data_IF_971241146393
#
_entry.id   IF_971241146393
#
_cell.length_a   1.000
_cell.length_b   1.000
_cell.length_c   1.000
_cell.angle_alpha   90.00
_cell.angle_beta   90.00
_cell.angle_gamma   90.00
#
_symmetry.space_group_name_H-M   'P 1'
#
loop_
_entity.id
_entity.type
_entity.pdbx_description
1 polymer ?
#
# COMPACT_ATOMS: atom_id res chain seq x y z
N UNK A 1 -25.82 5.12 69.41
CA UNK A 1 -26.38 5.48 67.80
C UNK A 1 -25.47 6.62 67.02
N UNK A 2 -24.24 7.15 67.63
CA UNK A 2 -23.64 8.22 67.01
C UNK A 2 -22.52 7.60 65.64
N UNK A 3 -22.12 6.40 65.85
CA UNK A 3 -20.80 5.68 65.72
C UNK A 3 -21.30 5.20 63.76
N UNK A 4 -22.46 4.81 63.65
CA UNK A 4 -22.97 4.13 62.43
C UNK A 4 -23.94 5.10 61.34
N UNK A 5 -24.02 6.47 62.16
CA UNK A 5 -24.06 7.57 61.35
C UNK A 5 -22.32 8.11 60.52
N UNK A 6 -21.95 7.94 61.41
CA UNK A 6 -20.42 8.67 60.62
C UNK A 6 -19.78 7.74 59.75
N UNK A 7 -19.76 6.19 59.78
CA UNK A 7 -19.65 5.68 58.67
C UNK A 7 -20.41 5.57 57.74
N UNK A 8 -21.54 5.74 57.56
CA UNK A 8 -22.48 5.53 56.33
C UNK A 8 -22.16 7.62 55.92
N UNK A 9 -22.15 7.95 56.61
CA UNK A 9 -21.15 9.42 55.99
C UNK A 9 -19.80 9.87 55.12
N UNK A 10 -19.05 8.40 55.99
CA UNK A 10 -17.58 8.35 55.22
C UNK A 10 -17.70 7.61 54.21
N UNK A 11 -18.70 6.61 53.90
CA UNK A 11 -18.72 5.99 52.60
C UNK A 11 -19.75 6.38 51.56
N UNK A 12 -20.57 7.50 52.00
CA UNK A 12 -21.44 8.08 51.64
C UNK A 12 -20.10 9.38 50.35
N UNK A 13 -19.22 9.82 51.24
CA UNK A 13 -18.35 10.44 50.58
C UNK A 13 -16.63 10.14 49.66
N UNK A 14 -16.97 8.59 50.51
CA UNK A 14 -16.02 7.66 49.37
C UNK A 14 -16.66 7.29 48.16
N UNK A 15 -18.00 7.15 47.80
CA UNK A 15 -18.97 7.07 46.50
C UNK A 15 -18.71 8.48 45.77
N UNK A 16 -18.99 9.45 46.47
CA UNK A 16 -19.05 10.97 45.37
C UNK A 16 -17.80 10.86 45.26
N UNK A 17 -16.53 11.00 45.48
CA UNK A 17 -15.30 11.31 45.41
C UNK A 17 -14.82 10.37 44.13
N UNK A 18 -15.15 8.69 44.11
CA UNK A 18 -15.06 7.61 43.01
C UNK A 18 -16.19 8.16 42.21
N UNK A 19 -17.12 8.90 41.96
CA UNK A 19 -17.55 9.19 41.08
C UNK A 19 -17.20 10.21 39.97
N UNK A 20 -17.27 11.37 41.13
CA UNK A 20 -16.24 12.51 40.60
C UNK A 20 -14.86 12.19 39.91
N UNK A 21 -13.90 11.54 40.31
CA UNK A 21 -13.17 10.41 39.05
C UNK A 21 -13.33 9.94 38.27
N UNK A 22 -14.41 9.72 38.10
CA UNK A 22 -14.47 8.47 37.21
C UNK A 22 -15.38 9.42 36.19
N UNK A 23 -16.25 10.52 36.46
CA UNK A 23 -16.97 11.68 35.29
C UNK A 23 -15.75 12.35 35.00
N UNK A 24 -14.70 12.97 35.85
CA UNK A 24 -13.42 13.45 34.84
C UNK A 24 -12.47 12.63 34.00
N UNK A 25 -12.21 11.59 34.28
CA UNK A 25 -11.78 10.45 33.19
C UNK A 25 -12.62 10.29 32.01
N UNK A 26 -13.75 9.96 31.90
CA UNK A 26 -15.01 10.52 30.73
C UNK A 26 -14.51 11.81 30.15
N UNK A 27 -14.74 12.99 30.72
CA UNK A 27 -14.46 14.24 30.50
C UNK A 27 -12.94 14.23 29.57
N UNK A 28 -12.40 13.82 29.80
CA UNK A 28 -10.64 13.92 29.47
C UNK A 28 -10.38 12.85 28.19
N UNK A 29 -11.69 12.32 28.07
CA UNK A 29 -11.21 10.70 26.54
C UNK A 29 -12.41 11.66 25.34
N UNK A 30 -13.47 12.24 26.21
CA UNK A 30 -14.38 13.06 25.14
C UNK A 30 -13.49 14.02 24.51
N UNK A 31 -13.26 14.95 25.12
CA UNK A 31 -12.06 16.20 24.75
C UNK A 31 -11.12 15.48 23.75
N UNK A 32 -10.39 14.30 23.93
CA UNK A 32 -9.42 14.12 23.37
C UNK A 32 -9.69 13.58 22.17
N UNK A 33 -11.09 13.23 21.76
CA UNK A 33 -11.70 12.95 20.88
C UNK A 33 -12.17 14.43 19.90
N UNK A 34 -12.40 15.41 20.29
CA UNK A 34 -12.74 16.72 19.58
C UNK A 34 -11.51 16.84 18.99
N UNK A 35 -10.52 17.15 19.50
CA UNK A 35 -9.23 17.49 19.09
C UNK A 35 -8.50 17.01 18.11
N UNK A 36 -8.86 16.14 17.18
CA UNK A 36 -8.65 15.91 15.89
C UNK A 36 -8.71 17.13 14.94
N UNK A 37 -8.04 18.26 14.78
CA UNK A 37 -7.78 19.44 13.92
C UNK A 37 -7.22 18.41 13.02
N UNK A 38 -7.25 18.99 11.82
CA UNK A 38 -6.98 18.09 10.04
C UNK A 38 -5.73 18.03 9.81
N UNK A 39 -4.87 17.09 9.94
CA UNK A 39 -3.26 17.29 9.40
C UNK A 39 -3.34 17.46 7.88
N UNK A 40 -4.49 17.52 7.17
CA UNK A 40 -4.57 18.23 5.95
C UNK A 40 -4.83 19.78 5.74
N UNK A 41 -4.60 20.53 7.04
CA UNK A 41 -4.61 21.87 6.70
C UNK A 41 -3.15 22.58 6.50
N UNK A 42 -1.85 21.74 7.38
CA UNK A 42 -0.42 22.13 7.03
C UNK A 42 0.43 21.56 5.77
N UNK A 43 -0.80 20.77 4.53
CA UNK A 43 0.25 20.46 3.34
C UNK A 43 -0.71 21.66 2.49
N UNK A 44 -1.42 22.09 2.74
CA UNK A 44 -1.48 23.63 1.50
C UNK A 44 -0.92 24.55 1.51
N UNK A 45 0.39 24.55 2.61
CA UNK A 45 1.18 25.80 2.01
C UNK A 45 2.75 25.33 1.34
N UNK A 46 2.23 23.95 0.89
CA UNK A 46 3.76 23.77 0.25
C UNK A 46 3.34 23.74 -1.71
N UNK A 47 2.70 24.70 -1.77
CA UNK A 47 1.93 25.22 -3.47
C UNK A 47 3.31 25.64 -4.07
N UNK A 48 4.09 24.64 -4.85
CA UNK A 48 5.07 25.28 -6.55
C UNK A 48 6.06 25.85 -6.19
N UNK A 49 7.41 25.86 -6.92
CA UNK A 49 7.16 25.26 -8.17
C UNK A 49 8.52 24.48 -8.40
N UNK A 50 8.16 24.01 -9.86
CA UNK A 50 9.68 23.65 -10.80
C UNK A 50 9.07 22.96 -12.02
N UNK A 51 8.35 23.93 -13.07
CA UNK A 51 8.21 23.78 -14.07
C UNK A 51 9.60 24.16 -14.80
N UNK A 52 10.06 23.76 -16.20
CA UNK A 52 11.09 24.08 -17.57
C UNK A 52 11.95 22.53 -16.90
N UNK A 53 11.76 21.52 -18.24
CA UNK A 53 12.84 21.31 -18.56
C UNK A 53 12.60 21.39 -20.14
N UNK A 54 12.86 21.93 -21.30
CA UNK A 54 13.03 22.51 -22.04
C UNK A 54 13.07 20.75 -23.11
N UNK A 55 11.84 20.44 -23.68
CA UNK A 55 12.25 19.34 -24.31
C UNK A 55 11.94 20.15 -25.70
N UNK A 56 13.71 19.66 -25.57
CA UNK A 56 14.18 19.10 -27.05
C UNK A 56 13.77 18.00 -28.20
N UNK A 57 12.72 18.40 -29.07
CA UNK A 57 12.05 17.02 -29.87
C UNK A 57 13.09 16.48 -30.60
N UNK A 58 12.99 15.33 -30.94
CA UNK A 58 13.05 14.75 -32.02
C UNK A 58 11.85 14.52 -32.57
N UNK A 59 11.69 14.65 -34.22
CA UNK A 59 10.68 14.47 -34.84
C UNK A 59 10.96 12.73 -35.36
N UNK A 60 10.02 11.42 -34.74
CA UNK A 60 9.60 10.54 -35.43
C UNK A 60 8.28 9.93 -34.66
N UNK A 61 7.37 9.24 -34.74
CA UNK A 61 6.80 8.00 -34.77
C UNK A 61 5.66 8.99 -34.24
N UNK A 62 4.26 8.82 -35.01
CA UNK A 62 2.93 9.97 -34.58
C UNK A 62 1.80 9.07 -33.60
N UNK A 63 2.33 7.24 -33.97
CA UNK A 63 1.30 6.16 -33.05
C UNK A 63 1.60 5.65 -32.17
N UNK A 64 2.53 6.69 -31.61
CA UNK A 64 3.44 6.54 -30.05
C UNK A 64 3.02 7.58 -29.44
N UNK A 65 2.97 8.95 -30.03
CA UNK A 65 2.28 9.91 -29.19
C UNK A 65 1.01 9.70 -29.12
N UNK A 66 0.08 9.76 -30.12
CA UNK A 66 -1.37 8.92 -29.64
C UNK A 66 -1.62 8.41 -28.88
N UNK A 67 -0.98 7.49 -28.39
CA UNK A 67 -1.00 6.60 -27.82
C UNK A 67 -0.67 6.88 -26.13
N UNK A 68 0.34 7.83 -26.46
CA UNK A 68 0.59 8.16 -24.91
C UNK A 68 -0.50 9.28 -24.28
N UNK A 69 -0.47 10.33 -25.32
CA UNK A 69 -1.99 11.15 -25.03
C UNK A 69 -3.29 10.37 -24.64
N UNK A 70 -3.61 9.05 -25.16
CA UNK A 70 -4.77 8.09 -25.17
C UNK A 70 -4.10 8.51 -23.62
N UNK A 71 -3.50 7.31 -23.49
CA UNK A 71 -3.12 6.68 -21.92
C UNK A 71 -2.79 8.12 -21.10
N UNK A 72 -2.47 9.15 -21.18
CA UNK A 72 -2.43 10.77 -20.35
C UNK A 72 -3.87 10.98 -19.91
N UNK A 73 -4.62 11.21 -21.14
CA UNK A 73 -6.40 11.68 -21.13
C UNK A 73 -6.86 10.32 -20.40
N UNK A 74 -7.02 8.80 -20.46
CA UNK A 74 -7.40 8.06 -19.61
C UNK A 74 -6.72 7.78 -18.32
N UNK A 75 -5.62 8.35 -17.75
CA UNK A 75 -5.21 8.62 -16.38
C UNK A 75 -5.73 9.52 -15.69
N UNK A 76 -5.87 10.63 -16.44
CA UNK A 76 -7.10 11.74 -15.70
C UNK A 76 -8.33 11.37 -15.64
N UNK A 77 -9.26 10.57 -16.01
CA UNK A 77 -10.28 9.99 -15.99
C UNK A 77 -10.39 9.17 -14.66
N UNK A 78 -9.16 7.83 -15.10
CA UNK A 78 -8.74 7.08 -13.53
C UNK A 78 -8.94 7.97 -12.74
N UNK A 79 -7.91 8.71 -12.22
CA UNK A 79 -7.74 9.91 -11.44
C UNK A 79 -8.92 10.41 -10.67
N UNK A 80 -10.11 10.45 -11.16
CA UNK A 80 -11.61 10.88 -10.99
C UNK A 80 -12.20 9.58 -10.59
N UNK A 81 -12.13 8.75 -10.92
CA UNK A 81 -12.87 7.56 -10.43
C UNK A 81 -13.11 7.44 -8.49
N UNK A 82 -14.29 7.42 -8.47
CA UNK A 82 -14.99 7.08 -6.94
C UNK A 82 -15.74 5.69 -7.36
N UNK A 83 -16.15 5.23 -5.93
CA UNK A 83 -16.87 4.35 -5.66
C UNK A 83 -18.50 4.62 -6.38
N UNK A 84 -18.71 5.32 -5.97
CA UNK A 84 -20.14 6.02 -6.93
C UNK A 84 -19.81 6.78 -8.49
N UNK A 85 -19.37 6.84 -8.94
CA UNK A 85 -18.81 6.81 -10.29
C UNK A 85 -18.26 6.06 -11.27
N UNK A 86 -17.65 5.21 -10.53
CA UNK A 86 -16.89 4.23 -11.75
C UNK A 86 -17.09 2.75 -11.39
N UNK A 87 -17.74 2.49 -9.76
CA UNK A 87 -18.10 1.12 -9.47
C UNK A 87 -19.75 1.14 -9.78
N UNK A 88 -19.70 -0.02 -10.17
CA UNK A 88 -21.33 -1.19 -10.39
C UNK A 88 -22.29 -1.45 -9.11
N UNK A 89 -22.59 -0.86 -8.22
CA UNK A 89 -23.39 -1.58 -6.85
C UNK A 89 -23.97 -2.17 -7.25
N UNK A 90 -25.16 -2.14 -8.32
CA UNK A 90 -25.73 -3.19 -9.02
C UNK A 90 -25.66 -4.51 -8.94
N UNK A 91 -24.59 -4.72 -9.22
CA UNK A 91 -23.69 -6.20 -9.33
C UNK A 91 -23.53 -6.48 -7.94
N UNK A 92 -23.37 -5.49 -6.62
CA UNK A 92 -23.30 -6.27 -5.03
C UNK A 92 -24.40 -6.38 -4.48
N UNK A 93 -25.29 -6.34 -4.93
CA UNK A 93 -26.56 -6.21 -4.01
C UNK A 93 -27.41 -7.18 -3.27
N UNK A 94 -26.30 -8.87 -3.82
CA UNK A 94 -26.75 -10.04 -3.45
C UNK A 94 -24.94 -10.61 -2.39
N UNK A 95 -24.73 -11.66 -2.09
CA UNK A 95 -23.14 -12.26 -1.76
C UNK A 95 -22.29 -11.58 -2.40
N UNK A 96 -21.21 -10.73 -1.98
CA UNK A 96 -20.18 -10.45 -2.20
C UNK A 96 -19.05 -11.90 -2.92
N UNK A 97 -20.16 -12.04 -4.32
CA UNK A 97 -18.40 -12.70 -5.31
C UNK A 97 -17.47 -11.95 -6.05
N UNK A 98 -16.76 -12.83 -6.12
CA UNK A 98 -15.38 -12.31 -7.08
C UNK A 98 -15.14 -13.26 -8.11
N UNK A 99 -15.06 -13.33 -9.36
CA UNK A 99 -14.41 -14.03 -10.52
C UNK A 99 -13.15 -13.81 -10.82
N UNK A 100 -12.45 -14.49 -10.84
CA UNK A 100 -11.65 -14.78 -11.34
C UNK A 100 -11.46 -15.05 -13.43
N UNK A 101 -10.57 -14.52 -14.00
CA UNK A 101 -10.56 -14.64 -15.28
C UNK A 101 -9.87 -16.28 -15.51
N UNK A 102 -9.81 -17.08 -16.39
CA UNK A 102 -9.67 -18.04 -16.47
C UNK A 102 -8.10 -18.08 -17.16
N UNK A 103 -6.89 -18.91 -17.10
CA UNK A 103 -5.55 -18.69 -17.34
C UNK A 103 -5.39 -18.78 -18.94
N UNK A 104 -6.78 -18.98 -19.66
CA UNK A 104 -6.55 -19.28 -21.10
C UNK A 104 -7.44 -18.21 -21.78
N UNK A 105 -7.37 -17.27 -21.51
CA UNK A 105 -8.57 -16.12 -21.95
C UNK A 105 -7.67 -15.16 -22.31
N UNK A 106 -6.50 -15.08 -21.96
CA UNK A 106 -5.51 -14.37 -22.63
C UNK A 106 -4.02 -15.29 -23.02
N UNK A 107 -3.14 -14.92 -23.99
CA UNK A 107 -2.26 -15.41 -24.69
C UNK A 107 -0.81 -15.65 -23.37
N UNK A 108 -1.36 -15.74 -22.40
CA UNK A 108 -0.43 -15.91 -20.93
C UNK A 108 0.61 -16.43 -21.36
N UNK A 109 2.09 -15.65 -21.45
CA UNK A 109 3.45 -16.67 -21.43
C UNK A 109 3.34 -15.81 -20.19
N UNK A 110 3.77 -16.99 -18.91
CA UNK A 110 4.09 -16.65 -17.73
C UNK A 110 3.69 -15.99 -16.33
N UNK A 111 2.41 -16.38 -16.10
CA UNK A 111 2.06 -15.93 -14.30
C UNK A 111 3.36 -16.41 -13.44
N UNK A 112 3.69 -15.76 -12.74
CA UNK A 112 4.86 -14.57 -11.73
C UNK A 112 4.11 -16.23 -10.30
N UNK A 113 5.14 -16.69 -9.55
CA UNK A 113 4.85 -17.56 -8.62
C UNK A 113 4.10 -16.34 -7.60
N UNK A 114 4.17 -15.47 -7.16
CA UNK A 114 3.14 -14.19 -6.69
C UNK A 114 1.82 -14.05 -7.12
N UNK A 115 1.73 -13.86 -8.55
CA UNK A 115 0.34 -13.85 -8.40
C UNK A 115 -0.18 -14.49 -8.68
N UNK A 116 0.27 -16.28 -8.73
CA UNK A 116 -0.51 -17.26 -8.30
C UNK A 116 -1.23 -17.62 -7.08
N UNK A 117 0.19 -17.45 -6.31
CA UNK A 117 -0.44 -17.33 -4.71
C UNK A 117 -1.60 -16.21 -4.79
N UNK A 118 -1.61 -15.36 -4.94
CA UNK A 118 -2.83 -14.07 -5.15
C UNK A 118 -4.32 -14.61 -5.47
N UNK A 119 -4.15 -14.80 -7.01
CA UNK A 119 -5.11 -16.15 -7.78
C UNK A 119 -5.65 -16.98 -7.00
N UNK A 120 -5.06 -18.04 -6.40
CA UNK A 120 -5.53 -19.11 -5.48
C UNK A 120 -5.66 -18.56 -4.07
N UNK A 121 -5.49 -17.79 -3.24
CA UNK A 121 -5.79 -17.18 -2.39
C UNK A 121 -7.66 -16.71 -2.24
N UNK A 122 -7.96 -16.03 -3.21
CA UNK A 122 -9.36 -15.75 -4.21
C UNK A 122 -10.08 -16.65 -4.24
N UNK A 123 -9.34 -17.68 -5.11
CA UNK A 123 -10.07 -19.23 -5.60
C UNK A 123 -10.45 -20.11 -4.20
N UNK A 124 -9.68 -19.78 -3.36
CA UNK A 124 -10.01 -20.94 -1.68
C UNK A 124 -11.07 -19.95 -0.66
N UNK A 125 -11.15 -18.75 -1.47
CA UNK A 125 -12.04 -18.12 -0.48
C UNK A 125 -13.29 -18.27 -0.59
N UNK A 126 -14.24 -17.86 0.55
CA UNK A 126 -15.56 -17.75 0.08
C UNK A 126 -16.59 -17.10 -0.63
N UNK A 127 -15.20 -16.38 -1.08
CA UNK A 127 -16.16 -15.07 -2.05
C UNK A 127 -15.76 -15.66 -3.46
N UNK A 128 -15.28 -16.54 -3.33
CA UNK A 128 -15.08 -16.99 -5.28
C UNK A 128 -16.09 -17.13 -5.92
N UNK A 129 -16.17 -17.08 -7.29
CA UNK A 129 -17.34 -17.91 -8.08
C UNK A 129 -16.49 -18.17 -9.26
N UNK A 130 -17.52 -19.09 -9.96
CA UNK A 130 -17.17 -19.59 -11.37
C UNK A 130 -17.80 -18.61 -12.58
N UNK A 131 -19.10 -18.31 -11.85
CA UNK A 131 -20.54 -17.54 -12.80
C UNK A 131 -20.27 -16.11 -12.34
N UNK A 132 -19.39 -15.49 -14.08
CA UNK A 132 -19.59 -13.92 -13.92
C UNK A 132 -20.45 -13.45 -13.39
N UNK A 133 -22.06 -13.56 -13.52
CA UNK A 133 -22.93 -13.20 -13.42
C UNK A 133 -23.77 -13.20 -11.76
N UNK A 134 -22.91 -14.12 -11.00
CA UNK A 134 -23.04 -13.94 -9.72
C UNK A 134 -22.03 -12.78 -9.65
N UNK A 135 -21.06 -12.63 -10.02
CA UNK A 135 -19.60 -11.89 -9.78
C UNK A 135 -19.74 -10.31 -9.14
N UNK A 136 -19.65 -9.38 -8.31
CA UNK A 136 -19.20 -8.17 -8.03
C UNK A 136 -18.04 -7.83 -8.28
N UNK A 137 -17.21 -8.74 -8.04
CA UNK A 137 -16.03 -7.88 -8.73
C UNK A 137 -15.35 -9.24 -9.13
N UNK A 138 -14.41 -8.48 -10.46
CA UNK A 138 -13.59 -9.18 -11.20
C UNK A 138 -11.93 -9.01 -11.27
N UNK A 139 -11.18 -9.96 -11.31
CA UNK A 139 -9.71 -10.24 -11.21
C UNK A 139 -9.43 -10.79 -12.56
N UNK A 140 -8.23 -10.15 -12.72
CA UNK A 140 -7.61 -10.32 -14.10
C UNK A 140 -6.69 -11.82 -14.06
N UNK A 141 -6.49 -12.78 -15.09
CA UNK A 141 -5.26 -13.47 -15.10
C UNK A 141 -4.51 -13.12 -15.58
N UNK A 142 -4.87 -11.88 -15.88
CA UNK A 142 -3.07 -10.96 -16.56
C UNK A 142 -1.90 -11.28 -14.94
N UNK A 143 -0.55 -11.45 -15.68
CA UNK A 143 0.00 -10.39 -14.10
C UNK A 143 0.63 -9.34 -14.24
N UNK A 144 0.19 -8.51 -13.63
CA UNK A 144 0.50 -7.01 -13.14
C UNK A 144 1.31 -6.77 -12.21
N UNK A 145 2.02 -7.54 -11.48
CA UNK A 145 2.68 -7.04 -10.09
C UNK A 145 3.87 -6.24 -10.41
N UNK A 146 3.95 -6.82 -11.60
CA UNK A 146 5.47 -5.99 -11.81
C UNK A 146 5.53 -5.43 -13.52
N UNK A 147 5.37 -4.02 -12.88
CA UNK A 147 5.74 -3.19 -14.15
C UNK A 147 6.89 -2.28 -14.31
N UNK A 148 7.60 -3.27 -13.77
CA UNK A 148 9.14 -2.71 -14.18
C UNK A 148 9.93 -3.26 -15.21
N UNK A 149 9.87 -2.62 -16.53
CA UNK A 149 10.49 -2.64 -17.58
C UNK A 149 12.44 -3.56 -17.49
N UNK A 150 12.64 -3.38 -16.64
CA UNK A 150 13.70 -4.23 -16.43
C UNK A 150 13.90 -5.89 -15.48
N UNK A 151 12.60 -5.61 -15.02
CA UNK A 151 12.10 -7.27 -14.68
C UNK A 151 11.69 -8.21 -15.39
N UNK A 152 12.46 -9.67 -14.86
CA UNK A 152 12.18 -10.62 -15.62
C UNK A 152 11.01 -11.25 -15.68
N UNK A 153 10.17 -10.42 -14.47
CA UNK A 153 8.20 -10.87 -14.49
C UNK A 153 7.54 -9.60 -15.17
N UNK A 154 8.00 -8.83 -15.73
CA UNK A 154 7.28 -7.93 -16.31
C UNK A 154 6.35 -8.13 -17.87
N UNK A 155 5.42 -8.45 -17.56
CA UNK A 155 4.58 -8.98 -18.70
C UNK A 155 4.40 -7.70 -19.86
N UNK A 156 4.22 -8.60 -20.98
CA UNK A 156 4.54 -7.26 -22.44
C UNK A 156 3.48 -7.24 -22.40
N UNK A 157 2.42 -6.20 -23.87
CA UNK A 157 1.23 -6.27 -24.24
C UNK A 157 0.20 -6.74 -23.53
N UNK A 158 0.15 -5.76 -22.08
CA UNK A 158 -0.47 -5.87 -21.26
C UNK A 158 -2.30 -5.58 -21.37
N UNK A 159 -2.04 -4.37 -21.90
CA UNK A 159 -3.01 -3.12 -22.91
C UNK A 159 -3.78 -4.52 -23.90
N UNK A 160 -3.40 -4.95 -24.61
CA UNK A 160 -4.08 -5.95 -25.56
C UNK A 160 -4.52 -7.29 -25.45
N UNK A 161 -4.10 -7.73 -24.27
CA UNK A 161 -4.44 -8.76 -23.00
C UNK A 161 -5.58 -8.66 -22.20
N UNK A 162 -5.54 -7.62 -21.64
CA UNK A 162 -6.90 -6.90 -21.25
C UNK A 162 -7.97 -6.23 -22.16
N UNK A 163 -7.66 -5.91 -23.16
CA UNK A 163 -8.54 -5.34 -24.19
C UNK A 163 -9.49 -6.12 -24.49
N UNK A 164 -8.70 -7.36 -24.71
CA UNK A 164 -9.48 -8.78 -25.91
C UNK A 164 -10.21 -9.67 -24.57
N UNK A 165 -10.18 -8.98 -23.63
CA UNK A 165 -11.08 -10.00 -22.49
C UNK A 165 -12.54 -9.15 -22.35
N UNK A 166 -13.48 -10.60 -23.01
CA UNK A 166 -14.98 -10.11 -22.98
C UNK A 166 -15.86 -9.52 -21.79
N UNK A 167 -14.95 -9.54 -20.31
CA UNK A 167 -15.92 -9.01 -19.29
C UNK A 167 -15.58 -7.38 -19.11
N UNK A 168 -14.57 -7.12 -19.86
CA UNK A 168 -13.38 -5.60 -18.80
C UNK A 168 -14.16 -4.80 -18.95
N UNK A 169 -15.37 -4.11 -19.45
CA UNK A 169 -15.82 -3.08 -19.36
C UNK A 169 -15.08 -1.83 -19.04
N UNK A 170 -14.42 -1.41 -19.84
CA UNK A 170 -13.86 -0.20 -19.61
C UNK A 170 -12.81 -0.21 -17.89
N UNK A 171 -12.71 -1.64 -17.53
CA UNK A 171 -12.20 -1.83 -16.20
C UNK A 171 -13.37 -1.87 -14.52
N UNK A 172 -14.64 -1.74 -15.20
CA UNK A 172 -15.72 -1.11 -14.10
C UNK A 172 -15.94 -2.32 -13.11
N UNK A 173 -15.52 -2.48 -12.04
CA UNK A 173 -15.56 -3.49 -10.90
C UNK A 173 -14.56 -4.30 -11.11
N UNK A 174 -13.66 -4.19 -11.56
CA UNK A 174 -12.11 -4.42 -12.08
C UNK A 174 -11.09 -4.52 -10.96
N UNK A 175 -10.74 -5.39 -10.17
CA UNK A 175 -9.98 -5.05 -9.54
C UNK A 175 -7.92 -5.70 -10.20
N UNK A 176 -7.29 -4.81 -9.91
CA UNK A 176 -5.85 -4.77 -10.50
C UNK A 176 -4.84 -4.86 -9.34
N UNK A 177 -3.92 -5.85 -9.06
CA UNK A 177 -2.72 -5.94 -8.41
C UNK A 177 -1.12 -5.19 -9.05
N UNK A 178 -0.69 -4.35 -8.00
CA UNK A 178 0.23 -4.25 -8.62
C UNK A 178 1.45 -3.88 -7.33
N UNK A 179 2.71 -4.58 -7.30
CA UNK A 179 3.42 -4.41 -6.04
C UNK A 179 5.08 -3.87 -6.60
N UNK A 180 5.37 -3.84 -7.78
CA UNK A 180 6.55 -3.04 -8.17
C UNK A 180 6.53 -2.32 -9.15
N UNK A 181 5.85 -1.10 -9.06
CA UNK A 181 5.97 0.28 -10.24
C UNK A 181 7.05 0.92 -10.88
N UNK A 182 8.28 -0.21 -10.92
CA UNK A 182 9.34 0.10 -11.41
C UNK A 182 10.52 0.52 -10.60
N UNK A 183 11.61 0.65 -11.44
CA UNK A 183 13.21 0.61 -10.61
C UNK A 183 13.78 2.18 -10.57
N UNK A 184 14.62 2.51 -9.65
CA UNK A 184 15.03 3.50 -10.09
C UNK A 184 15.91 3.81 -10.97
N UNK A 185 16.42 4.95 -12.00
CA UNK A 185 15.22 6.08 -11.15
C UNK A 185 13.70 6.28 -12.02
N UNK A 186 13.51 5.60 -12.47
CA UNK A 186 12.29 5.79 -13.28
C UNK A 186 11.51 5.07 -12.49
N UNK A 187 10.82 5.49 -11.18
CA UNK A 187 9.56 4.61 -10.89
C UNK A 187 8.42 5.06 -11.48
N UNK A 188 7.71 5.06 -12.02
CA UNK A 188 6.39 4.82 -12.91
C UNK A 188 5.26 4.39 -11.71
N UNK A 189 4.24 6.14 -11.51
CA UNK A 189 3.20 5.78 -10.86
C UNK A 189 2.17 4.86 -12.06
N UNK A 190 2.32 5.17 -12.56
CA UNK A 190 0.74 4.78 -13.72
C UNK A 190 1.52 3.49 -13.62
N UNK A 191 0.78 1.89 -14.27
CA UNK A 191 0.73 0.61 -14.76
C UNK A 191 1.84 0.20 -16.17
N UNK A 192 1.81 1.31 -17.22
CA UNK A 192 2.47 1.75 -18.59
C UNK A 192 1.11 1.27 -19.16
N UNK A 193 -0.08 1.12 -19.25
CA UNK A 193 -1.17 0.68 -19.52
C UNK A 193 -2.34 1.36 -19.03
N UNK A 194 -3.51 1.45 -20.06
CA UNK A 194 -5.06 1.76 -19.33
C UNK A 194 -5.82 1.16 -18.70
N UNK A 195 -5.81 1.13 -17.46
CA UNK A 195 -6.41 0.64 -16.29
C UNK A 195 -8.24 1.26 -16.31
N UNK A 196 -8.40 2.28 -16.92
CA UNK A 196 -10.08 2.36 -17.28
C UNK A 196 -10.44 2.83 -16.10
N UNK A 197 -11.58 2.46 -15.69
CA UNK A 197 -12.28 2.70 -14.40
C UNK A 197 -11.81 1.54 -13.30
N UNK A 198 -10.93 0.94 -13.24
CA UNK A 198 -10.57 -0.41 -12.77
C UNK A 198 -10.35 0.37 -11.07
N UNK A 199 -10.38 -0.59 -9.95
CA UNK A 199 -9.62 -0.54 -9.04
C UNK A 199 -8.48 -0.82 -8.88
N UNK A 200 -6.85 -0.21 -8.02
CA UNK A 200 -5.84 -0.59 -7.94
C UNK A 200 -5.72 -1.08 -6.76
N UNK A 201 -4.88 -2.60 -6.62
CA UNK A 201 -4.41 -3.23 -4.88
C UNK A 201 -2.61 -2.99 -5.37
N UNK A 202 -2.20 -1.54 -4.62
CA UNK A 202 -1.12 -1.22 -5.13
C UNK A 202 -0.43 -1.24 -3.70
N UNK A 203 0.89 -1.41 -3.84
CA UNK A 203 1.75 -1.50 -2.89
C UNK A 203 2.64 -0.18 -3.06
N UNK A 204 3.26 0.42 -2.15
CA UNK A 204 3.88 1.86 -2.43
C UNK A 204 3.06 3.11 -2.79
N UNK A 205 2.03 2.55 -3.32
CA UNK A 205 1.16 4.35 -3.91
C UNK A 205 1.25 5.24 -3.14
N UNK A 206 1.87 6.67 -3.90
CA UNK A 206 1.72 8.07 -3.62
C UNK A 206 0.73 8.38 -2.79
N UNK A 207 0.35 9.23 -2.25
CA UNK A 207 -1.04 9.57 -1.67
C UNK A 207 -1.69 10.61 -2.50
N UNK A 208 -0.92 11.47 -3.53
CA UNK A 208 -1.48 11.82 -4.27
C UNK A 208 -2.14 10.97 -5.29
N UNK A 209 -2.03 9.71 -5.81
CA UNK A 209 -2.69 8.80 -6.67
C UNK A 209 -3.43 7.80 -6.14
N UNK A 210 -3.47 7.76 -4.98
CA UNK A 210 -4.21 7.19 -4.47
C UNK A 210 -5.74 7.18 -3.93
N UNK A 211 -6.40 6.91 -4.81
CA UNK A 211 -8.29 7.03 -4.95
C UNK A 211 -8.88 6.81 -3.23
N UNK A 212 -9.01 7.36 -2.37
CA UNK A 212 -9.58 6.96 -0.76
C UNK A 212 -10.70 6.41 -1.30
N UNK A 213 -11.24 5.39 -0.89
CA UNK A 213 -12.32 4.59 -0.43
C UNK A 213 -12.64 3.91 -1.91
N UNK A 214 -11.38 3.75 -2.58
CA UNK A 214 -12.06 3.53 -4.71
C UNK A 214 -10.42 1.89 -4.46
N UNK A 215 -9.29 2.66 -4.47
CA UNK A 215 -8.02 1.73 -4.59
C UNK A 215 -8.04 1.15 -2.89
N UNK A 216 -6.96 -0.05 -3.12
CA UNK A 216 -7.15 -0.71 -1.66
C UNK A 216 -5.24 -0.65 -1.72
N UNK A 217 -4.53 0.01 -0.62
CA UNK A 217 -3.61 -0.36 -0.27
C UNK A 217 -2.81 -1.58 0.22
N UNK A 218 -2.03 -2.26 -0.16
CA UNK A 218 -1.75 -3.46 -0.10
C UNK A 218 -0.29 -3.45 0.90
N UNK A 219 0.76 -4.49 1.62
CA UNK A 219 1.70 -4.31 1.66
C UNK A 219 2.42 -4.95 0.82
N UNK A 220 4.20 -4.88 0.59
CA UNK A 220 4.98 -5.38 -0.27
C UNK A 220 5.37 -6.27 0.04
N UNK A 221 5.04 -7.00 -0.30
CA UNK A 221 5.39 -9.10 -0.36
C UNK A 221 6.61 -9.04 -1.07
N UNK A 222 7.11 -10.06 -0.37
CA UNK A 222 8.40 -11.00 -1.52
C UNK A 222 7.45 -12.10 -2.29
N UNK A 223 8.74 -13.06 -2.91
CA UNK A 223 8.06 -13.92 -3.75
C UNK A 223 7.91 -14.96 -2.41
N UNK A 224 9.23 -15.13 -1.28
CA UNK A 224 9.22 -16.18 -0.28
C UNK A 224 7.94 -15.75 0.80
N UNK A 225 6.75 -14.91 0.59
CA UNK A 225 5.70 -15.04 1.38
C UNK A 225 5.30 -15.78 1.13
N UNK A 226 4.26 -17.04 2.22
CA UNK A 226 3.60 -17.89 2.43
C UNK A 226 2.34 -17.51 1.72
N UNK A 227 1.87 -18.34 1.10
CA UNK A 227 0.36 -18.13 0.74
C UNK A 227 -0.82 -18.13 1.47
N UNK A 228 -0.17 -18.87 2.57
CA UNK A 228 -1.40 -18.98 3.73
C UNK A 228 -0.64 -18.91 5.06
N UNK A 229 -1.41 -18.07 6.41
CA UNK A 229 -0.70 -18.01 7.41
C UNK A 229 0.36 -19.23 7.89
N UNK A 230 0.84 -18.76 8.62
CA UNK A 230 2.01 -19.39 9.36
C UNK A 230 1.40 -19.94 10.87
N UNK A 231 2.23 -20.42 11.81
CA UNK A 231 1.90 -20.35 12.77
C UNK A 231 1.26 -19.09 13.53
N UNK A 232 0.30 -18.77 14.75
CA UNK A 232 -0.29 -18.13 14.79
C UNK A 232 0.72 -17.32 15.61
N UNK A 233 0.40 -15.51 15.48
CA UNK A 233 1.87 -14.73 15.76
C UNK A 233 1.22 -14.39 16.94
N UNK A 234 2.67 -14.40 17.86
CA UNK A 234 2.61 -13.83 18.98
C UNK A 234 1.61 -12.75 19.95
N UNK A 235 0.29 -12.68 19.22
CA UNK A 235 -0.40 -11.61 19.74
C UNK A 235 -1.64 -12.83 20.63
N UNK A 236 -1.15 -12.94 21.53
CA UNK A 236 -2.63 -13.98 22.45
C UNK A 236 -3.95 -13.06 23.18
N UNK A 237 -3.32 -11.95 23.04
CA UNK A 237 -4.82 -10.52 23.33
C UNK A 237 -4.33 -9.71 22.70
N UNK A 238 -5.94 -8.83 22.48
CA UNK A 238 -5.92 -7.26 21.94
C UNK A 238 -5.20 -6.65 23.12
N UNK A 239 -4.08 -6.00 23.44
CA UNK A 239 -3.82 -4.96 24.15
C UNK A 239 -3.41 -4.67 23.25
N UNK A 240 -4.23 -2.94 23.11
CA UNK A 240 -4.06 -1.89 22.01
C UNK A 240 -3.71 -0.65 22.82
N UNK A 241 -2.69 -0.16 22.62
CA UNK A 241 -1.04 -0.67 21.69
C UNK A 241 -0.50 -1.95 22.50
N UNK A 242 -0.50 -3.39 21.76
CA UNK A 242 0.60 -4.32 21.95
C UNK A 242 2.01 -3.92 22.37
N UNK A 243 1.89 -4.58 23.74
CA UNK A 243 3.22 -3.70 24.73
C UNK A 243 4.41 -4.90 23.67
N UNK A 244 5.10 -4.11 23.04
CA UNK A 244 6.36 -4.61 21.99
C UNK A 244 7.47 -4.41 22.98
N UNK A 245 8.47 -5.05 22.51
CA UNK A 245 10.18 -4.84 22.72
C UNK A 245 10.24 -3.64 22.03
N UNK A 246 10.45 -3.96 20.99
CA UNK A 246 10.43 -2.75 20.15
C UNK A 246 9.85 -1.55 18.89
N UNK A 247 9.77 -0.76 19.47
CA UNK A 247 9.03 0.50 18.81
C UNK A 247 8.98 -0.13 17.63
N UNK A 248 10.42 0.58 16.72
CA UNK A 248 10.92 0.11 15.48
C UNK A 248 11.70 -0.31 15.36
N UNK A 249 11.53 -1.20 14.03
CA UNK A 249 12.58 -2.05 13.56
C UNK A 249 12.48 -1.80 12.02
N UNK A 250 14.02 -1.24 11.31
CA UNK A 250 14.31 -1.22 9.36
C UNK A 250 15.31 -2.41 9.13
N UNK A 251 15.21 -3.00 8.40
CA UNK A 251 16.22 -3.95 7.47
C UNK A 251 16.09 -4.03 6.07
N UNK A 252 17.05 -2.74 5.95
CA UNK A 252 17.01 -2.76 4.72
C UNK A 252 18.44 -1.98 3.72
N UNK A 253 18.31 -1.13 2.42
CA UNK A 253 19.84 -0.60 1.85
C UNK A 253 19.45 0.86 2.14
N UNK A 254 21.65 1.07 2.72
CA UNK A 254 21.54 2.69 2.88
C UNK A 254 22.22 2.66 1.75
N UNK A 255 22.10 3.57 0.80
CA UNK A 255 22.54 4.21 -0.78
C UNK A 255 23.21 4.87 -0.34
N UNK A 256 24.70 5.06 -0.44
CA UNK A 256 25.87 6.29 -0.31
C UNK A 256 25.96 7.07 -1.25
N UNK A 257 25.38 7.30 -2.29
CA UNK A 257 25.01 8.33 -3.04
C UNK A 257 23.45 8.35 -4.13
N UNK A 258 23.25 9.13 -4.59
CA UNK A 258 21.76 9.44 -5.34
C UNK A 258 20.74 10.00 -4.15
N UNK A 259 19.64 10.37 -5.46
CA UNK A 259 18.61 11.26 -4.72
C UNK A 259 17.93 9.97 -3.40
N UNK A 260 18.32 10.59 -1.98
CA UNK A 260 17.87 10.18 -1.15
C UNK A 260 18.72 9.56 -0.09
N UNK A 261 19.79 9.71 -0.57
CA UNK A 261 20.71 9.18 0.20
C UNK A 261 20.81 9.65 1.41
N UNK A 262 20.94 11.07 1.73
CA UNK A 262 21.01 11.91 2.75
C UNK A 262 19.87 11.29 3.83
N UNK A 263 19.02 11.15 2.98
CA UNK A 263 17.78 10.71 4.20
C UNK A 263 18.49 9.36 4.46
N UNK A 264 18.00 8.62 3.91
CA UNK A 264 18.25 7.08 4.14
C UNK A 264 19.98 6.57 5.13
N UNK A 265 20.68 8.19 4.40
CA UNK A 265 22.55 8.29 5.57
C UNK A 265 21.81 8.41 7.04
N UNK A 266 20.49 9.68 7.26
CA UNK A 266 19.96 9.79 8.36
C UNK A 266 19.63 8.91 9.53
N UNK A 267 19.38 7.84 9.36
CA UNK A 267 18.56 6.80 9.84
C UNK A 267 19.20 6.51 10.95
N UNK A 268 20.52 5.74 10.75
CA UNK A 268 20.90 5.26 11.48
C UNK A 268 21.37 6.37 13.08
N UNK A 269 21.03 7.35 12.76
CA UNK A 269 21.16 8.30 14.35
C UNK A 269 19.48 7.99 15.04
N UNK A 270 18.52 7.86 14.69
CA UNK A 270 17.70 6.72 15.48
C UNK A 270 18.03 5.23 16.07
N UNK A 271 18.91 4.83 15.49
CA UNK A 271 19.38 3.61 16.49
C UNK A 271 19.49 3.90 17.47
N UNK A 272 18.66 3.18 18.87
CA UNK A 272 19.47 3.63 20.08
C UNK A 272 19.87 1.79 20.76
N UNK A 273 19.93 1.02 19.83
CA UNK A 273 20.04 -0.41 20.47
C UNK A 273 18.84 -1.25 21.20
N UNK A 274 17.76 -0.77 21.65
CA UNK A 274 16.63 -1.30 22.62
C UNK A 274 15.73 -1.35 21.83
N UNK A 275 15.37 -0.13 21.85
CA UNK A 275 13.63 -0.52 21.40
C UNK A 275 13.59 -0.19 19.62
N UNK A 276 14.72 0.61 19.53
CA UNK A 276 14.71 1.31 17.79
C UNK A 276 15.91 0.66 17.31
N UNK A 277 15.45 -0.34 16.47
CA UNK A 277 16.86 -1.12 15.46
C UNK A 277 16.76 -0.90 13.98
N UNK A 278 17.55 -0.42 13.37
CA UNK A 278 17.86 -0.30 11.61
C UNK A 278 19.26 -0.83 11.83
N UNK A 279 19.12 -2.28 11.19
CA UNK A 279 19.92 -2.77 10.46
C UNK A 279 20.03 -2.11 8.85
N UNK A 280 21.22 -1.48 8.54
CA UNK A 280 21.66 -1.37 7.10
C UNK A 280 22.56 -1.67 6.18
N UNK A 281 22.31 -2.27 5.06
CA UNK A 281 23.62 -2.10 4.70
C UNK A 281 24.14 -1.59 3.49
N UNK A 282 24.86 -0.95 2.92
CA UNK A 282 25.78 -0.16 2.03
C UNK A 282 25.90 -0.69 0.47
N UNK A 283 25.50 -2.10 0.83
CA UNK A 283 26.23 -3.04 -0.51
C UNK A 283 24.54 -2.49 -1.75
N UNK A 284 24.98 -2.10 -2.74
CA UNK A 284 24.24 -1.87 -3.77
C UNK A 284 24.88 -0.85 -4.77
N UNK A 285 24.00 -2.15 -5.97
CA UNK A 285 24.64 -1.39 -7.22
C UNK A 285 26.17 -1.76 -7.56
N UNK A 286 26.69 -2.02 -8.53
CA UNK A 286 28.40 -2.61 -8.67
C UNK A 286 29.37 -1.47 -8.22
N UNK A 287 28.67 -0.20 -8.04
CA UNK A 287 29.56 0.56 -7.37
C UNK A 287 29.57 1.07 -5.49
N UNK A 288 29.22 0.69 -5.10
CA UNK A 288 29.19 0.59 -3.86
C UNK A 288 30.61 0.86 -3.09
N UNK A 289 31.42 -0.26 -3.36
CA UNK A 289 32.67 -0.26 -2.67
C UNK A 289 33.28 1.40 -2.96
N UNK A 290 33.24 1.84 -4.33
CA UNK A 290 33.96 3.26 -4.73
C UNK A 290 33.31 4.46 -3.33
N UNK A 291 31.88 4.19 -3.34
CA UNK A 291 31.42 4.97 -2.22
C UNK A 291 31.18 4.72 -1.37
N UNK A 292 32.32 3.65 -0.20
CA UNK A 292 32.29 2.99 0.37
C UNK A 292 32.51 4.18 1.70
N UNK A 293 31.82 4.58 2.93
CA UNK A 293 32.22 5.79 3.83
C UNK A 293 32.77 4.32 4.81
N UNK A 294 32.85 5.29 6.05
CA UNK A 294 33.59 4.80 7.42
C UNK A 294 32.54 3.68 8.02
N UNK A 295 31.64 3.76 8.09
CA UNK A 295 30.04 3.49 8.68
C UNK A 295 30.22 1.77 8.01
N UNK A 296 30.25 1.92 6.46
CA UNK A 296 29.30 0.99 5.92
C UNK A 296 29.88 -0.88 5.87
N UNK A 297 31.77 -0.67 6.82
CA UNK A 297 32.03 -2.72 7.27
C UNK A 297 30.89 -2.72 8.30
N UNK A 298 30.67 -1.74 9.43
CA UNK A 298 29.89 -2.39 10.73
C UNK A 298 28.71 -2.04 10.07
N UNK A 299 27.97 -1.65 9.68
CA UNK A 299 26.62 -1.31 8.66
C UNK A 299 26.47 -3.02 8.42
N UNK A 300 27.61 -3.77 8.06
CA UNK A 300 26.83 -4.71 6.75
C UNK A 300 27.54 -6.01 7.76
N UNK A 301 27.99 -6.18 8.75
CA UNK A 301 28.29 -7.02 9.94
C UNK A 301 27.04 -6.90 10.43
N UNK A 302 26.28 -5.92 10.70
CA UNK A 302 25.15 -5.84 12.12
C UNK A 302 23.69 -6.46 10.98
N UNK A 303 24.32 -6.05 9.99
CA UNK A 303 22.66 -6.40 8.85
C UNK A 303 23.52 -8.06 8.46
N UNK A 304 23.98 -8.69 8.50
CA UNK A 304 24.65 -9.95 8.27
C UNK A 304 23.86 -10.76 9.15
N UNK A 305 23.24 -10.38 10.56
CA UNK A 305 23.04 -10.92 11.89
C UNK A 305 21.67 -11.22 11.67
#
# INVERSE_FOLDING_TARGET
MQAKKRYVLALAAACATLLAYICTLHTTELQAHSDELPFYALLNHAEQPYLYLEEVEPEEYGPLMLLRREIQNNMYKSRRCRMDTCFDFGRCQGAFRVYVYPPGTSTVTGISENYRKILAAIEDSRFYTNDPSEACLFVLSVDTLDRDRLSPQYVQDVRTQIQNLPLWNDGRNHLIFNLYSGTWPDYAEDLGFDVGQAMLAKASVDVQNFRPRFDVSIPLFSKDHPQKGGEKGFLASNNVPPARKYLLVFKGKRYLTGIGSETRNALYHIHNGEDMILLTTCKHGKDWEKHKDTRCDQDNEEYSK
#
